data_IF_219264881823
#
_entry.id   IF_219264881823
#
_cell.length_a   1.000
_cell.length_b   1.000
_cell.length_c   1.000
_cell.angle_alpha   90.00
_cell.angle_beta   90.00
_cell.angle_gamma   90.00
#
_symmetry.space_group_name_H-M   'P 1'
#
loop_
_entity.id
_entity.type
_entity.pdbx_description
1 polymer ?
#
# COMPACT_ATOMS: atom_id res chain seq x y z
N UNK A 1 -18.64 -9.40 -21.99
CA UNK A 1 -17.87 -8.07 -22.08
C UNK A 1 -16.53 -8.34 -21.86
N UNK A 2 -15.65 -7.89 -22.87
CA UNK A 2 -14.15 -8.33 -22.84
C UNK A 2 -13.43 -7.91 -21.49
N UNK A 3 -13.20 -9.35 -20.92
CA UNK A 3 -11.74 -9.07 -20.42
C UNK A 3 -10.95 -8.33 -21.12
N UNK A 4 -10.51 -7.24 -20.90
CA UNK A 4 -9.44 -6.91 -21.37
C UNK A 4 -8.29 -7.06 -20.52
N UNK A 5 -7.61 -8.14 -20.59
CA UNK A 5 -6.30 -9.15 -19.94
C UNK A 5 -5.29 -7.64 -20.57
N UNK A 6 -4.73 -6.81 -19.84
CA UNK A 6 -3.85 -6.01 -20.55
C UNK A 6 -2.29 -7.09 -20.22
N UNK A 7 -2.02 -7.39 -21.16
CA UNK A 7 -0.40 -8.36 -21.11
C UNK A 7 0.33 -7.83 -19.81
N UNK A 8 -0.08 -8.99 -18.82
CA UNK A 8 0.58 -8.45 -17.68
C UNK A 8 1.85 -8.65 -17.96
N UNK A 9 2.66 -7.33 -17.76
CA UNK A 9 4.29 -7.80 -17.66
C UNK A 9 4.91 -8.67 -17.12
N UNK A 10 5.80 -9.39 -17.51
CA UNK A 10 6.07 -10.90 -17.40
C UNK A 10 6.92 -10.16 -15.22
N UNK A 11 6.61 -11.32 -14.45
CA UNK A 11 6.74 -10.92 -12.67
C UNK A 11 8.00 -10.21 -12.99
N UNK A 12 9.13 -10.53 -14.02
CA UNK A 12 10.61 -10.30 -13.64
C UNK A 12 10.47 -8.55 -13.71
N UNK A 13 10.02 -8.12 -15.22
CA UNK A 13 9.68 -6.41 -15.42
C UNK A 13 9.17 -6.17 -14.26
N UNK A 14 7.84 -6.58 -13.80
CA UNK A 14 7.47 -6.04 -12.52
C UNK A 14 8.31 -5.89 -11.72
N UNK A 15 9.09 -7.13 -11.05
CA UNK A 15 9.76 -7.00 -9.90
C UNK A 15 11.14 -5.86 -10.02
N UNK A 16 11.09 -5.63 -11.25
CA UNK A 16 12.19 -4.73 -11.71
C UNK A 16 11.74 -3.31 -11.55
N UNK A 17 10.59 -3.10 -11.22
CA UNK A 17 9.78 -1.76 -11.56
C UNK A 17 9.47 -1.37 -9.59
N UNK A 18 9.53 -2.60 -8.99
CA UNK A 18 9.43 -2.39 -7.29
C UNK A 18 10.45 -2.31 -6.91
N UNK A 19 12.07 -2.71 -7.54
CA UNK A 19 12.96 -2.23 -7.14
C UNK A 19 13.91 -0.95 -7.26
N UNK A 20 12.85 -0.23 -8.62
CA UNK A 20 13.32 0.86 -8.62
C UNK A 20 12.42 1.64 -7.57
N UNK A 21 11.44 1.43 -7.81
CA UNK A 21 10.35 2.48 -6.77
C UNK A 21 11.21 1.68 -5.23
N UNK A 22 11.40 1.09 -4.92
CA UNK A 22 11.89 0.91 -3.30
C UNK A 22 13.06 1.78 -3.49
N UNK A 23 14.42 2.28 -4.64
CA UNK A 23 15.15 3.01 -4.56
C UNK A 23 14.43 4.29 -4.30
N UNK A 24 13.76 4.77 -4.67
CA UNK A 24 13.47 5.76 -4.73
C UNK A 24 12.59 5.99 -3.24
N UNK A 25 11.88 5.49 -2.29
CA UNK A 25 11.47 5.32 -1.05
C UNK A 25 12.52 5.63 -0.31
N UNK A 26 13.32 4.63 -0.58
CA UNK A 26 14.54 4.90 0.65
C UNK A 26 15.07 5.95 0.31
N UNK A 27 15.17 6.56 -0.87
CA UNK A 27 15.76 8.17 -0.61
C UNK A 27 14.64 9.03 -0.36
N UNK A 28 13.63 8.89 -0.22
CA UNK A 28 12.60 9.81 0.62
C UNK A 28 12.51 9.63 2.20
N UNK A 29 12.89 8.24 2.56
CA UNK A 29 13.32 7.95 4.11
C UNK A 29 13.99 8.84 4.61
N UNK A 30 15.40 8.74 4.05
CA UNK A 30 16.58 9.25 4.40
C UNK A 30 16.37 10.87 4.72
N UNK A 31 15.46 11.41 3.82
CA UNK A 31 15.12 12.87 3.52
C UNK A 31 14.21 13.12 5.15
N UNK A 32 13.55 12.16 5.32
CA UNK A 32 11.97 12.20 6.69
C UNK A 32 11.16 12.79 5.80
N UNK A 33 11.26 12.30 4.07
CA UNK A 33 9.73 12.55 3.43
C UNK A 33 8.42 11.48 3.45
N UNK A 34 7.85 10.78 4.42
CA UNK A 34 7.74 9.91 4.90
C UNK A 34 6.28 9.80 4.20
N UNK A 35 5.73 10.75 3.88
CA UNK A 35 4.35 10.91 3.37
C UNK A 35 4.30 10.53 1.79
N UNK A 36 5.32 11.47 1.16
CA UNK A 36 5.68 11.23 -0.08
C UNK A 36 6.35 9.84 -0.38
N UNK A 37 7.03 9.56 0.45
CA UNK A 37 7.56 7.46 0.37
C UNK A 37 6.32 6.56 0.35
N UNK A 38 5.30 6.99 1.24
CA UNK A 38 4.03 5.99 1.56
C UNK A 38 2.90 6.05 0.09
N UNK A 39 3.19 7.17 -0.96
CA UNK A 39 2.49 7.72 -1.93
C UNK A 39 2.78 7.04 -3.15
N UNK A 40 4.44 7.09 -2.84
CA UNK A 40 5.41 6.47 -4.27
C UNK A 40 4.75 4.95 -3.96
N UNK A 41 4.77 4.45 -2.47
CA UNK A 41 4.56 3.55 -2.56
C UNK A 41 3.02 2.55 -3.10
N UNK A 42 2.40 3.40 -2.84
CA UNK A 42 0.84 2.85 -2.90
C UNK A 42 0.76 3.22 -4.52
N UNK A 43 1.69 4.16 -5.35
CA UNK A 43 1.30 4.35 -6.69
C UNK A 43 1.31 3.18 -7.55
N UNK A 44 0.17 3.29 -8.67
CA UNK A 44 0.15 1.82 -9.22
C UNK A 44 0.32 0.75 -8.90
N UNK A 45 -0.41 0.18 -7.48
CA UNK A 45 -1.02 -0.65 -6.66
C UNK A 45 -2.32 -1.02 -6.88
N UNK A 46 -2.79 -2.30 -6.60
CA UNK A 46 -1.85 -3.08 -6.62
C UNK A 46 -0.60 -3.87 -7.96
N UNK A 47 -0.13 -4.41 -7.91
CA UNK A 47 0.61 -4.95 -9.24
C UNK A 47 -0.31 -5.78 -9.86
N UNK A 48 -0.70 -5.28 -11.16
CA UNK A 48 -1.65 -6.24 -11.97
C UNK A 48 -1.44 -7.58 -12.29
N UNK A 49 -0.81 -8.56 -11.16
CA UNK A 49 -0.78 -10.13 -11.62
C UNK A 49 -0.92 -10.70 -10.51
N UNK A 50 -1.00 -11.96 -11.37
CA UNK A 50 -1.09 -12.87 -9.88
C UNK A 50 -0.02 -14.11 -9.40
N UNK A 51 0.89 -13.57 -9.69
CA UNK A 51 1.94 -14.08 -9.29
C UNK A 51 2.45 -13.35 -7.77
N UNK A 52 2.41 -13.94 -6.98
CA UNK A 52 2.27 -14.12 -5.45
C UNK A 52 3.87 -13.16 -4.75
N UNK A 53 5.34 -13.74 -5.71
CA UNK A 53 6.50 -13.05 -5.58
C UNK A 53 6.21 -11.42 -5.77
N UNK A 54 5.72 -11.21 -6.72
CA UNK A 54 5.58 -9.66 -7.19
C UNK A 54 4.70 -8.98 -6.12
N UNK A 55 3.91 -9.31 -5.62
CA UNK A 55 2.85 -9.16 -4.44
C UNK A 55 3.51 -8.88 -3.01
N UNK A 56 4.34 -9.64 -2.90
CA UNK A 56 5.08 -10.09 -1.66
C UNK A 56 6.46 -8.92 -1.58
N UNK A 57 6.85 -8.39 -2.75
CA UNK A 57 7.86 -7.84 -3.08
C UNK A 57 7.36 -6.04 -3.16
N UNK A 58 6.01 -6.19 -3.51
CA UNK A 58 5.69 -4.85 -3.33
C UNK A 58 4.98 -4.68 -2.08
N UNK A 59 4.78 -5.21 -1.16
CA UNK A 59 4.42 -5.42 0.17
C UNK A 59 5.39 -4.88 1.04
N UNK A 60 6.94 -5.59 0.51
CA UNK A 60 8.03 -5.03 1.34
C UNK A 60 8.50 -3.61 1.38
N UNK A 61 8.09 -3.32 0.08
CA UNK A 61 8.06 -1.73 -0.13
C UNK A 61 7.12 -0.95 0.63
N UNK A 62 5.73 -1.20 0.44
CA UNK A 62 4.89 -0.39 1.28
C UNK A 62 4.72 -0.30 2.65
N UNK A 63 5.10 -1.86 3.41
CA UNK A 63 5.34 -2.48 4.53
C UNK A 63 6.25 -1.09 5.17
N UNK A 64 7.11 -0.59 4.62
CA UNK A 64 8.35 0.16 5.10
C UNK A 64 8.36 1.71 5.10
N UNK A 65 7.52 2.14 3.88
CA UNK A 65 6.74 3.03 4.28
C UNK A 65 5.66 3.13 5.26
N UNK A 66 5.01 2.50 5.54
CA UNK A 66 4.16 2.13 6.42
C UNK A 66 4.18 2.85 7.84
N UNK A 67 5.35 1.82 7.97
CA UNK A 67 6.49 1.65 9.30
C UNK A 67 7.28 2.90 9.53
N UNK A 68 7.22 3.33 8.96
CA UNK A 68 7.78 4.93 8.83
C UNK A 68 7.19 6.25 9.45
N UNK A 69 5.82 5.86 9.52
CA UNK A 69 4.85 7.26 9.36
C UNK A 69 4.96 7.29 11.10
N UNK A 70 5.39 8.21 11.38
CA UNK A 70 5.09 8.51 12.96
C UNK A 70 3.96 9.55 13.75
N UNK A 71 3.54 10.59 12.80
CA UNK A 71 2.67 11.16 12.99
C UNK A 71 1.63 10.70 11.65
N UNK A 72 0.17 9.70 12.49
CA UNK A 72 -0.93 9.42 11.43
C UNK A 72 -1.93 10.63 11.56
N UNK A 73 -2.05 11.49 12.39
CA UNK A 73 -2.78 13.24 11.65
C UNK A 73 -2.30 13.45 10.55
N UNK A 74 -0.65 14.10 10.67
CA UNK A 74 -0.07 14.89 9.52
C UNK A 74 -0.15 13.92 8.15
N UNK A 75 0.10 12.60 8.13
CA UNK A 75 -0.07 11.62 7.35
C UNK A 75 -0.88 12.15 6.55
N UNK A 76 -2.36 11.52 7.28
CA UNK A 76 -3.81 12.29 6.06
C UNK A 76 -4.20 13.38 6.15
N UNK A 77 -3.15 14.39 6.56
CA UNK A 77 -3.79 15.76 6.52
C UNK A 77 -2.55 15.88 4.65
N UNK A 78 -2.21 15.22 4.38
CA UNK A 78 -1.22 15.37 3.22
C UNK A 78 -1.15 14.20 1.96
N UNK A 79 -2.09 13.61 2.44
CA UNK A 79 -2.44 11.64 2.05
C UNK A 79 -3.22 12.23 0.95
N UNK A 80 -3.41 12.20 0.01
CA UNK A 80 -4.94 12.10 -1.06
C UNK A 80 -5.95 11.16 -0.85
N UNK A 81 -7.09 11.60 -0.79
CA UNK A 81 -8.42 10.79 -1.11
C UNK A 81 -8.35 9.62 -2.08
N UNK A 82 -7.70 9.60 -3.27
CA UNK A 82 -7.57 8.41 -3.65
C UNK A 82 -6.68 7.04 -3.26
N UNK A 83 -5.69 7.33 -2.22
CA UNK A 83 -4.82 6.55 -1.51
C UNK A 83 -5.59 5.44 -0.65
N UNK A 84 -6.73 6.09 -0.38
CA UNK A 84 -7.29 5.07 1.06
C UNK A 84 -8.12 4.29 1.14
N UNK A 85 -8.51 3.75 -0.31
CA UNK A 85 -8.94 2.53 -0.47
C UNK A 85 -7.92 1.54 -0.71
N UNK A 86 -6.98 1.81 -1.56
CA UNK A 86 -5.70 0.83 -1.47
C UNK A 86 -4.58 0.93 -0.02
N UNK A 87 -4.69 2.02 0.24
CA UNK A 87 -4.28 1.75 1.87
C UNK A 87 -4.81 0.50 2.68
N UNK A 88 -6.41 0.99 2.81
CA UNK A 88 -7.30 0.43 3.37
C UNK A 88 -6.50 -0.98 3.08
N UNK A 89 -6.74 -1.51 2.11
CA UNK A 89 -6.27 -3.06 1.98
C UNK A 89 -4.50 -3.48 2.40
N UNK A 90 -3.47 -2.64 2.38
CA UNK A 90 -2.32 -2.81 2.77
C UNK A 90 -2.56 -2.82 4.22
N UNK A 91 -3.54 -2.31 5.00
CA UNK A 91 -3.38 -2.75 6.37
C UNK A 91 -3.54 -3.95 6.86
N UNK A 92 -4.79 -4.01 6.15
CA UNK A 92 -5.00 -6.05 6.20
C UNK A 92 -4.58 -6.67 6.36
N UNK A 93 -3.79 -6.60 5.08
CA UNK A 93 -2.26 -7.15 4.80
C UNK A 93 -1.29 -7.27 5.84
N UNK A 94 -1.31 -6.56 6.53
CA UNK A 94 -0.38 -6.12 7.31
C UNK A 94 -1.00 -7.17 8.29
N UNK A 95 -2.18 -6.66 9.06
CA UNK A 95 -2.87 -7.56 10.22
C UNK A 95 -2.83 -8.69 10.01
N UNK A 96 -2.99 -9.29 8.89
CA UNK A 96 -2.73 -10.39 8.50
C UNK A 96 -1.53 -11.51 8.49
N UNK A 97 -0.36 -10.67 8.14
CA UNK A 97 0.95 -11.27 8.10
C UNK A 97 2.17 -10.63 8.97
N UNK A 98 1.57 -9.36 9.70
CA UNK A 98 2.66 -8.59 10.10
C UNK A 98 2.81 -9.50 11.55
N UNK A 99 3.56 -8.94 12.62
CA UNK A 99 4.47 -8.97 13.58
C UNK A 99 3.32 -8.46 14.73
N UNK A 100 3.60 -7.84 15.95
CA UNK A 100 3.24 -6.98 17.12
C UNK A 100 3.02 -5.67 16.96
N UNK A 101 4.60 -5.59 16.47
CA UNK A 101 4.43 -3.74 16.12
C UNK A 101 3.91 -3.14 14.80
N UNK A 102 4.17 -4.27 13.72
CA UNK A 102 3.08 -3.87 12.45
C UNK A 102 1.67 -4.39 12.71
N UNK A 103 0.88 -5.06 13.49
CA UNK A 103 -0.58 -4.89 13.90
C UNK A 103 -0.87 -3.42 14.57
N UNK A 104 0.18 -2.90 15.20
CA UNK A 104 -0.69 -2.03 16.08
C UNK A 104 -0.29 -0.74 15.28
N UNK A 105 0.68 -0.80 14.31
CA UNK A 105 0.76 0.17 13.28
C UNK A 105 -0.56 0.16 12.66
N UNK A 106 -0.60 -1.18 12.06
CA UNK A 106 -1.95 -0.73 11.03
C UNK A 106 -3.39 -0.43 11.92
N UNK A 107 -3.52 -1.06 12.63
CA UNK A 107 -5.03 -0.50 13.91
C UNK A 107 -4.93 0.97 13.99
N UNK A 108 -3.71 1.73 14.24
CA UNK A 108 -3.58 3.37 14.90
C UNK A 108 -4.00 3.86 13.43
N UNK A 109 -3.38 3.56 12.47
CA UNK A 109 -3.60 3.91 10.82
C UNK A 109 -4.86 3.75 10.09
N UNK A 110 -5.70 2.40 10.38
CA UNK A 110 -7.14 2.41 10.45
C UNK A 110 -7.76 2.86 11.03
N UNK A 111 -7.89 3.01 12.46
CA UNK A 111 -9.24 3.70 13.08
C UNK A 111 -9.13 5.11 12.39
N UNK A 112 -7.92 5.66 12.47
CA UNK A 112 -8.04 7.51 11.74
C UNK A 112 -8.14 7.18 10.06
N UNK A 113 -7.99 6.76 9.29
CA UNK A 113 -8.77 6.12 8.31
C UNK A 113 -10.33 5.96 8.35
N UNK A 114 -10.88 5.43 9.18
CA UNK A 114 -12.14 4.99 9.17
C UNK A 114 -12.40 6.32 9.76
N UNK A 115 -11.89 7.28 10.21
CA UNK A 115 -12.85 8.41 10.78
C UNK A 115 -12.55 9.32 9.39
N UNK A 116 -11.74 9.31 8.50
CA UNK A 116 -11.98 10.36 7.73
C UNK A 116 -12.71 9.73 6.51
N UNK A 117 -12.51 8.77 6.09
CA UNK A 117 -13.20 8.14 4.78
C UNK A 117 -13.83 7.79 5.10
N UNK A 118 -14.55 7.36 6.56
CA UNK A 118 -16.04 6.61 6.43
C UNK A 118 -15.81 4.70 6.29
N UNK A 119 -17.03 4.04 6.65
CA UNK A 119 -16.77 3.23 6.67
C UNK A 119 -17.11 2.62 4.95
N UNK A 120 -17.35 3.39 4.21
CA UNK A 120 -16.82 3.11 3.18
C UNK A 120 -16.00 2.10 2.50
N UNK A 121 -15.32 2.92 2.91
CA UNK A 121 -13.47 2.09 2.71
C UNK A 121 -12.99 1.06 3.11
N UNK A 122 -13.17 0.72 3.98
CA UNK A 122 -13.63 -0.42 4.94
C UNK A 122 -14.02 -1.69 3.61
N UNK A 123 -15.53 -1.27 3.50
CA UNK A 123 -16.62 -2.22 2.76
C UNK A 123 -16.04 -2.57 1.28
N UNK A 124 -15.19 -1.32 0.24
CA UNK A 124 -14.55 -1.91 -0.74
C UNK A 124 -13.48 -2.09 -0.69
N UNK A 125 -12.61 -2.40 0.14
CA UNK A 125 -11.38 -3.01 0.82
C UNK A 125 -11.80 -4.40 0.61
N UNK A 126 -12.85 -4.88 1.51
CA UNK A 126 -13.21 -6.23 1.44
C UNK A 126 -13.99 -6.22 0.62
N UNK A 127 -14.75 -5.99 -0.36
CA UNK A 127 -15.39 -6.42 -1.32
C UNK A 127 -14.14 -6.38 -2.59
N UNK A 128 -13.35 -6.33 -2.84
CA UNK A 128 -12.24 -6.35 -4.20
C UNK A 128 -11.57 -7.37 -3.76
N UNK A 129 -12.00 -8.46 -4.13
CA UNK A 129 -11.37 -9.63 -4.68
C UNK A 129 -10.67 -9.98 -5.74
N UNK A 130 -10.62 -9.02 -6.31
CA UNK A 130 -9.61 -9.03 -8.11
C UNK A 130 -8.71 -8.30 -8.03
N UNK A 131 -8.42 -7.16 -6.91
CA UNK A 131 -7.47 -6.30 -7.01
C UNK A 131 -6.18 -6.38 -5.73
N UNK A 132 -6.06 -7.68 -5.26
CA UNK A 132 -5.98 -8.47 -4.20
C UNK A 132 -4.18 -7.76 -4.23
N UNK A 133 -3.81 -7.49 -3.10
CA UNK A 133 -2.53 -6.96 -2.49
C UNK A 133 -1.45 -7.31 -1.85
#
# INVERSE_FOLDING_TARGET
MSDAFVEADNAEAIITRIEHKSRKIESLLKQSKTVEALKTALEGSPPNTRDERCKSANWIVVHRALMAIKDVDGMFSSLDPEYYDILMKYLYRGLSTGDRPTCDQCLRIHEKLTEKAGLGCILRALADTINTV
#
